data_IF_879400598604
#
_entry.id   IF_879400598604
#
_cell.length_a   1.000
_cell.length_b   1.000
_cell.length_c   1.000
_cell.angle_alpha   90.00
_cell.angle_beta   90.00
_cell.angle_gamma   90.00
#
_symmetry.space_group_name_H-M   'P 1'
#
loop_
_entity.id
_entity.type
_entity.pdbx_description
1 polymer ?
#
# COMPACT_ATOMS: atom_id res chain seq x y z
N UNK A 1 -5.47 2.75 27.58
CA UNK A 1 -5.54 4.09 26.84
C UNK A 1 -6.65 3.19 25.86
N UNK A 2 -7.76 3.56 25.03
CA UNK A 2 -8.39 3.71 24.29
C UNK A 2 -7.52 3.19 22.69
N UNK A 3 -7.85 1.90 22.68
CA UNK A 3 -6.88 1.92 21.20
C UNK A 3 -7.28 2.94 19.88
N UNK A 4 -6.29 3.59 19.28
CA UNK A 4 -6.44 3.74 17.94
C UNK A 4 -7.16 3.66 16.76
N UNK A 5 -6.92 2.02 17.11
CA UNK A 5 -7.52 1.22 15.79
C UNK A 5 -8.67 0.43 16.49
N UNK A 6 -9.79 0.19 15.68
CA UNK A 6 -10.94 -0.46 16.52
C UNK A 6 -10.90 -2.04 16.66
N UNK A 7 -11.56 -2.57 17.70
CA UNK A 7 -11.62 -4.43 17.84
C UNK A 7 -11.94 -4.80 16.43
N UNK A 8 -11.64 -5.46 16.02
CA UNK A 8 -12.09 -6.40 15.16
C UNK A 8 -13.35 -7.40 15.91
N UNK A 9 -14.48 -7.42 15.43
CA UNK A 9 -15.71 -7.85 16.02
C UNK A 9 -16.42 -8.93 15.92
N UNK A 10 -15.35 -9.46 14.59
CA UNK A 10 -15.96 -10.51 13.47
C UNK A 10 -15.57 -10.49 11.56
N UNK A 11 -16.25 -11.48 10.87
CA UNK A 11 -15.82 -11.05 9.57
C UNK A 11 -17.20 -12.16 8.87
N UNK A 12 -17.84 -11.68 8.06
CA UNK A 12 -18.84 -12.51 7.42
C UNK A 12 -18.55 -13.00 5.98
N UNK A 13 -17.45 -13.28 5.73
CA UNK A 13 -16.80 -14.35 4.68
C UNK A 13 -16.47 -15.08 5.87
N UNK A 14 -17.13 -16.60 5.92
CA UNK A 14 -16.73 -17.37 6.84
C UNK A 14 -16.47 -18.90 5.79
N UNK A 15 -16.78 -19.02 4.63
CA UNK A 15 -16.62 -20.22 3.68
C UNK A 15 -17.00 -19.68 2.24
N UNK A 16 -17.46 -20.64 1.70
CA UNK A 16 -17.44 -20.51 -0.44
C UNK A 16 -18.94 -20.45 -0.29
N UNK A 17 -20.13 -20.53 0.44
CA UNK A 17 -21.44 -20.21 0.30
C UNK A 17 -21.65 -18.50 0.53
N UNK A 18 -20.68 -18.21 1.47
CA UNK A 18 -21.03 -16.60 1.98
C UNK A 18 -20.01 -16.12 1.21
N UNK A 19 -18.98 -16.24 0.00
CA UNK A 19 -18.26 -15.86 -0.75
C UNK A 19 -19.05 -15.62 -1.81
N UNK A 20 -19.64 -16.88 -2.66
CA UNK A 20 -20.67 -17.04 -3.94
C UNK A 20 -22.24 -15.95 -3.94
N UNK A 21 -22.79 -16.17 -2.50
CA UNK A 21 -23.71 -15.18 -2.45
C UNK A 21 -23.69 -13.71 -1.54
N UNK A 22 -22.94 -13.48 -0.71
CA UNK A 22 -22.87 -11.86 -0.11
C UNK A 22 -22.18 -11.32 -1.05
N UNK A 23 -20.71 -11.81 -1.57
CA UNK A 23 -19.02 -11.34 -1.79
C UNK A 23 -19.47 -11.18 -3.83
N UNK A 24 -19.09 -12.28 -3.67
CA UNK A 24 -18.60 -12.38 -5.05
C UNK A 24 -20.02 -11.64 -6.45
N UNK A 25 -21.01 -11.32 -6.29
CA UNK A 25 -21.64 -10.95 -6.68
C UNK A 25 -21.55 -9.08 -6.80
N UNK A 26 -21.03 -8.46 -5.76
CA UNK A 26 -20.56 -7.17 -5.03
C UNK A 26 -18.65 -6.74 -5.84
N UNK A 27 -18.70 -7.69 -5.98
CA UNK A 27 -17.04 -7.63 -6.56
C UNK A 27 -17.20 -7.62 -7.94
N UNK A 28 -17.90 -7.88 -8.90
CA UNK A 28 -17.61 -7.58 -10.25
C UNK A 28 -17.94 -6.36 -10.77
N UNK A 29 -16.71 -6.26 -11.91
CA UNK A 29 -17.10 -4.59 -12.60
C UNK A 29 -17.87 -4.18 -12.98
N UNK A 30 -18.57 -3.13 -12.47
CA UNK A 30 -19.72 -2.28 -13.16
C UNK A 30 -19.14 -0.65 -13.83
N UNK A 31 -19.59 -0.45 -15.17
CA UNK A 31 -19.16 0.35 -15.05
C UNK A 31 -19.73 1.68 -14.29
N UNK A 32 -20.65 1.98 -13.46
CA UNK A 32 -21.06 2.52 -12.46
C UNK A 32 -20.30 3.01 -11.23
N UNK A 33 -19.39 2.34 -11.02
CA UNK A 33 -18.00 2.28 -9.56
C UNK A 33 -17.26 3.33 -10.36
N UNK A 34 -17.15 4.42 -10.83
CA UNK A 34 -15.90 5.03 -11.66
C UNK A 34 -17.33 6.16 -12.08
N UNK A 35 -17.25 7.34 -11.06
CA UNK A 35 -17.95 8.46 -11.62
C UNK A 35 -16.51 9.33 -12.23
N UNK A 36 -16.43 9.46 -13.80
CA UNK A 36 -15.31 9.86 -14.48
C UNK A 36 -15.72 11.13 -14.54
N UNK A 37 -16.70 11.65 -14.20
CA UNK A 37 -17.24 13.23 -14.60
C UNK A 37 -16.43 13.85 -13.25
N UNK A 38 -17.03 13.14 -12.02
CA UNK A 38 -16.42 14.01 -10.69
C UNK A 38 -14.84 13.85 -10.53
N UNK A 39 -14.29 12.72 -11.39
CA UNK A 39 -12.76 12.61 -10.91
C UNK A 39 -12.25 13.45 -12.24
N UNK A 40 -12.83 13.98 -13.07
CA UNK A 40 -12.54 14.97 -13.92
C UNK A 40 -12.48 16.47 -13.76
N UNK A 41 -13.53 16.55 -13.25
CA UNK A 41 -13.48 18.04 -12.31
C UNK A 41 -13.02 17.85 -11.18
N UNK A 42 -12.41 17.01 -10.33
CA UNK A 42 -11.73 16.79 -8.94
C UNK A 42 -10.18 16.89 -9.60
N UNK A 43 -9.58 16.31 -10.55
CA UNK A 43 -7.70 16.70 -11.27
C UNK A 43 -8.51 18.50 -11.88
N UNK A 44 -9.01 18.29 -12.42
CA UNK A 44 -8.93 20.03 -13.32
C UNK A 44 -8.97 21.27 -12.14
N UNK A 45 -9.57 20.97 -10.69
CA UNK A 45 -9.35 21.75 -9.62
C UNK A 45 -8.67 21.50 -8.68
N UNK A 46 -7.12 20.83 -9.34
CA UNK A 46 -6.08 20.38 -8.69
C UNK A 46 -4.92 20.66 -9.17
N UNK A 47 -5.40 21.75 -10.20
CA UNK A 47 -3.78 22.03 -11.48
C UNK A 47 -2.94 22.00 -11.33
N UNK A 48 -2.10 22.44 -9.89
CA UNK A 48 -0.71 22.41 -9.64
C UNK A 48 -0.77 21.52 -8.31
N UNK A 49 -1.42 20.82 -8.35
CA UNK A 49 -0.95 19.26 -7.30
C UNK A 49 -0.56 18.20 -8.22
N UNK A 50 0.23 17.11 -7.80
CA UNK A 50 0.21 15.95 -8.31
C UNK A 50 -0.75 15.14 -7.76
N UNK A 51 -1.18 14.53 -8.94
CA UNK A 51 -2.31 13.35 -8.94
C UNK A 51 -2.13 12.18 -8.68
N UNK A 52 -2.63 11.37 -7.81
CA UNK A 52 -2.62 10.08 -7.62
C UNK A 52 -3.54 9.44 -7.80
N UNK A 53 -3.52 8.15 -8.54
CA UNK A 53 -4.81 7.36 -9.18
C UNK A 53 -4.53 6.12 -7.79
N UNK A 54 -5.66 5.90 -7.24
CA UNK A 54 -5.88 4.79 -6.33
C UNK A 54 -6.13 3.67 -6.91
N UNK A 55 -5.05 2.77 -7.06
CA UNK A 55 -5.66 1.10 -7.90
C UNK A 55 -6.09 0.19 -6.67
N UNK A 56 -6.66 0.66 -5.90
CA UNK A 56 -7.49 -0.49 -4.74
C UNK A 56 -6.13 -1.12 -3.84
N UNK A 57 -6.24 -2.61 -3.31
CA UNK A 57 -5.58 -3.10 -2.61
C UNK A 57 -6.39 -4.96 -3.16
N UNK A 58 -4.87 -5.78 -3.28
CA UNK A 58 -4.98 -6.54 -4.24
C UNK A 58 -5.34 -7.89 -2.91
N UNK A 59 -4.67 -7.90 -1.80
CA UNK A 59 -4.60 -8.48 -0.71
C UNK A 59 -4.98 -8.19 0.38
N UNK A 60 -4.91 -6.86 0.62
CA UNK A 60 -5.39 -6.27 2.37
C UNK A 60 -6.49 -6.41 2.11
N UNK A 61 -7.17 -6.08 1.54
CA UNK A 61 -8.31 -5.77 1.36
C UNK A 61 -9.39 -7.10 2.20
N UNK A 62 -9.01 -8.45 0.89
CA UNK A 62 -8.94 -9.48 1.46
C UNK A 62 -8.73 -10.33 2.69
N UNK A 63 -7.79 -9.46 3.26
CA UNK A 63 -7.64 -9.76 4.77
C UNK A 63 -8.88 -9.05 6.05
N UNK A 64 -9.31 -7.75 5.29
CA UNK A 64 -10.32 -7.27 5.87
C UNK A 64 -11.44 -7.83 6.14
N UNK A 65 -11.88 -8.72 4.59
CA UNK A 65 -13.03 -9.50 4.40
C UNK A 65 -12.64 -10.96 5.21
N UNK A 66 -11.47 -11.24 5.46
CA UNK A 66 -11.51 -12.88 6.31
C UNK A 66 -11.14 -12.82 7.81
N UNK A 67 -10.21 -11.56 7.98
CA UNK A 67 -9.70 -11.68 9.39
C UNK A 67 -8.31 -12.46 9.32
N UNK A 68 -7.58 -12.22 9.85
CA UNK A 68 -6.07 -12.36 9.72
C UNK A 68 -5.94 -14.03 10.28
N UNK A 69 -6.66 -14.59 10.82
CA UNK A 69 -6.78 -16.15 11.13
C UNK A 69 -7.04 -17.05 10.08
N UNK A 70 -8.59 -16.48 9.55
CA UNK A 70 -9.27 -17.38 8.81
C UNK A 70 -8.63 -17.29 6.84
N UNK A 71 -7.87 -15.99 6.40
CA UNK A 71 -6.99 -16.01 5.58
C UNK A 71 -5.73 -16.34 5.59
N UNK A 72 -5.19 -16.95 6.50
CA UNK A 72 -3.97 -18.15 7.04
C UNK A 72 -4.11 -18.94 6.77
N UNK A 73 -5.20 -19.58 7.28
CA UNK A 73 -5.92 -21.41 6.86
C UNK A 73 -6.33 -21.38 5.54
N UNK A 74 -7.12 -20.21 4.92
CA UNK A 74 -7.66 -20.81 3.77
C UNK A 74 -7.01 -21.54 2.38
N UNK A 75 -5.55 -20.59 2.30
CA UNK A 75 -4.85 -21.29 1.30
C UNK A 75 -4.24 -22.60 1.81
N UNK A 76 -4.33 -23.30 2.69
CA UNK A 76 -4.32 -24.83 2.86
C UNK A 76 -5.83 -25.51 3.32
N UNK A 77 -6.82 -25.05 3.64
CA UNK A 77 -8.40 -25.38 3.64
C UNK A 77 -9.14 -25.33 2.27
N UNK A 78 -8.79 -24.49 1.18
CA UNK A 78 -9.87 -24.48 0.26
C UNK A 78 -8.64 -23.04 -0.68
N UNK A 79 -7.87 -23.79 -1.23
CA UNK A 79 -6.94 -22.90 -2.21
C UNK A 79 -7.53 -22.61 -3.42
N UNK A 80 -8.44 -23.50 -4.12
CA UNK A 80 -9.04 -22.82 -4.86
C UNK A 80 -10.28 -21.59 -4.74
N UNK A 81 -10.81 -21.69 -3.32
CA UNK A 81 -11.54 -20.51 -3.06
C UNK A 81 -10.89 -19.26 -3.01
N UNK A 82 -9.51 -19.54 -2.26
CA UNK A 82 -8.53 -18.44 -2.10
C UNK A 82 -7.69 -18.00 -3.28
N UNK A 83 -7.34 -18.43 -4.25
CA UNK A 83 -7.10 -18.41 -5.55
C UNK A 83 -8.23 -17.66 -6.37
N UNK A 84 -9.76 -17.87 -5.82
CA UNK A 84 -10.82 -16.81 -6.85
C UNK A 84 -10.73 -16.13 -5.95
N UNK A 85 -10.86 -16.00 -4.74
CA UNK A 85 -11.01 -14.18 -4.10
C UNK A 85 -10.12 -13.39 -4.82
N UNK A 86 -8.16 -13.82 -4.89
CA UNK A 86 -7.61 -12.82 -5.23
C UNK A 86 -7.92 -12.88 -6.34
N UNK A 87 -8.19 -13.27 -7.60
CA UNK A 87 -8.26 -12.94 -8.79
C UNK A 87 -9.73 -12.28 -9.06
N UNK A 88 -10.25 -12.39 -8.48
CA UNK A 88 -12.15 -11.95 -8.48
C UNK A 88 -11.13 -9.97 -7.50
N UNK A 89 -10.43 -10.50 -6.95
CA UNK A 89 -9.99 -8.33 -6.71
C UNK A 89 -8.99 -8.00 -7.40
N UNK A 90 -7.87 -8.56 -8.03
CA UNK A 90 -7.81 -8.19 -9.23
C UNK A 90 -7.63 -7.67 -10.29
N UNK A 91 -9.06 -8.84 -10.65
CA UNK A 91 -9.53 -8.23 -11.87
C UNK A 91 -10.38 -7.08 -11.95
N UNK A 92 -10.99 -6.63 -10.62
CA UNK A 92 -11.92 -5.35 -10.36
C UNK A 92 -10.88 -4.49 -9.99
N UNK A 93 -9.66 -4.38 -9.44
CA UNK A 93 -8.91 -3.54 -9.47
C UNK A 93 -8.26 -3.04 -11.11
N UNK A 94 -7.98 -4.08 -11.87
CA UNK A 94 -7.88 -3.83 -13.37
C UNK A 94 -8.78 -3.39 -13.82
N UNK A 95 -9.53 -3.58 -14.01
CA UNK A 95 -11.04 -2.99 -14.84
C UNK A 95 -11.41 -1.49 -14.49
N UNK A 96 -11.06 -1.65 -13.18
CA UNK A 96 -11.67 -0.18 -12.11
C UNK A 96 -10.45 1.02 -13.19
N UNK A 97 -9.26 0.45 -13.13
CA UNK A 97 -8.02 1.35 -13.30
C UNK A 97 -8.15 1.76 -14.78
N UNK A 98 -7.90 0.65 -15.36
CA UNK A 98 -7.97 0.70 -17.30
C UNK A 98 -9.30 1.72 -17.62
N UNK A 99 -10.54 1.24 -16.82
CA UNK A 99 -11.68 2.78 -17.24
C UNK A 99 -10.89 3.63 -16.77
N UNK A 100 -10.64 4.28 -15.86
CA UNK A 100 -10.24 5.45 -15.33
C UNK A 100 -8.88 5.56 -16.44
N UNK A 101 -7.96 5.38 -16.86
CA UNK A 101 -6.79 5.56 -17.52
C UNK A 101 -7.52 5.53 -19.20
N UNK A 102 -8.47 5.00 -19.39
CA UNK A 102 -8.95 5.08 -21.27
C UNK A 102 -10.01 6.55 -21.24
N UNK A 103 -10.68 6.84 -20.36
CA UNK A 103 -11.34 8.52 -19.84
C UNK A 103 -10.19 9.47 -20.44
N UNK A 104 -8.92 9.04 -20.44
CA UNK A 104 -8.16 10.41 -20.51
C UNK A 104 -7.52 11.71 -19.25
N UNK A 105 -8.06 10.77 -18.30
CA UNK A 105 -7.73 11.65 -16.80
C UNK A 105 -6.23 11.47 -16.48
N UNK A 106 -5.49 12.77 -16.69
CA UNK A 106 -4.03 12.32 -16.47
C UNK A 106 -3.64 12.02 -15.00
N UNK A 107 -2.98 11.30 -14.89
CA UNK A 107 -2.22 11.37 -13.24
C UNK A 107 -0.97 10.75 -13.29
N UNK A 108 -0.49 11.35 -12.52
CA UNK A 108 1.09 11.85 -12.06
C UNK A 108 1.78 10.44 -11.67
N UNK A 109 1.16 9.50 -10.64
CA UNK A 109 1.43 8.67 -9.72
C UNK A 109 0.38 7.32 -9.70
N UNK A 110 0.50 6.23 -9.36
CA UNK A 110 -0.58 5.14 -9.10
C UNK A 110 -0.12 4.74 -7.64
N UNK A 111 -1.08 4.58 -6.71
CA UNK A 111 -1.15 4.26 -5.34
C UNK A 111 -1.52 3.14 -4.94
N UNK A 112 -1.48 1.91 -4.60
CA UNK A 112 -1.66 0.52 -3.76
C UNK A 112 -2.06 0.96 -2.47
N UNK A 113 -3.23 -0.19 -1.73
CA UNK A 113 -2.94 -0.06 0.14
C UNK A 113 -3.15 -1.59 0.28
N UNK A 114 -2.05 -1.95 1.47
CA UNK A 114 -2.25 -3.33 1.51
C UNK A 114 -2.57 -3.34 3.38
N UNK A 115 -1.39 -2.93 3.42
CA UNK A 115 -1.20 -3.49 5.34
C UNK A 115 -1.52 -4.55 5.99
N UNK A 116 -0.18 -4.91 5.14
CA UNK A 116 -0.06 -6.61 5.45
C UNK A 116 0.78 -7.33 5.93
N UNK A 117 2.06 -6.52 6.94
CA UNK A 117 2.83 -7.27 7.90
C UNK A 117 2.92 -6.64 9.16
N UNK A 118 3.17 -7.46 10.05
CA UNK A 118 3.62 -6.97 11.32
C UNK A 118 4.97 -6.42 11.54
N UNK A 119 5.32 -6.18 12.56
CA UNK A 119 6.63 -5.08 13.04
C UNK A 119 7.95 -6.64 12.76
N UNK A 120 7.55 -7.87 12.59
CA UNK A 120 8.47 -9.23 12.24
C UNK A 120 8.36 -9.57 11.11
N UNK A 121 7.42 -8.75 10.19
CA UNK A 121 7.48 -9.19 8.63
C UNK A 121 6.19 -9.63 7.86
N UNK A 122 5.80 -10.17 6.70
CA UNK A 122 4.54 -10.56 6.25
C UNK A 122 3.60 -11.67 6.68
N UNK A 123 2.44 -11.35 7.03
CA UNK A 123 1.23 -12.18 7.36
C UNK A 123 1.05 -13.18 6.33
N UNK A 124 1.52 -12.98 5.15
CA UNK A 124 1.36 -14.10 3.93
C UNK A 124 2.94 -14.62 3.22
N UNK A 125 2.92 -15.93 3.34
CA UNK A 125 4.35 -16.31 3.25
C UNK A 125 4.53 -15.71 1.25
N UNK A 126 5.98 -14.82 1.56
CA UNK A 126 6.79 -14.23 0.26
C UNK A 126 6.43 -15.35 -0.98
N UNK A 127 6.61 -16.59 -1.11
CA UNK A 127 6.38 -17.32 -2.05
C UNK A 127 5.14 -17.20 -2.47
N UNK A 128 3.83 -17.16 -1.82
CA UNK A 128 2.35 -17.63 -2.03
C UNK A 128 2.07 -16.10 -2.34
N UNK A 129 2.49 -14.73 -1.99
CA UNK A 129 2.68 -13.97 -2.14
C UNK A 129 2.87 -13.16 -3.55
N UNK A 130 3.79 -13.95 -4.23
CA UNK A 130 5.18 -13.86 -5.48
C UNK A 130 4.06 -14.51 -6.84
N UNK A 131 3.30 -15.67 -6.28
CA UNK A 131 2.82 -16.56 -7.08
C UNK A 131 1.85 -16.07 -7.43
N UNK A 132 0.55 -15.68 -6.14
CA UNK A 132 -0.98 -15.37 -6.88
C UNK A 132 -0.99 -14.01 -6.49
N UNK A 133 -0.27 -13.31 -6.32
CA UNK A 133 -0.48 -11.99 -6.21
C UNK A 133 0.28 -11.14 -7.05
N UNK A 134 1.30 -11.55 -7.03
CA UNK A 134 2.34 -10.59 -7.90
C UNK A 134 1.64 -10.63 -9.50
N UNK A 135 1.33 -11.68 -10.35
CA UNK A 135 0.58 -11.27 -11.40
C UNK A 135 -0.25 -10.66 -11.81
N UNK A 136 -1.05 -9.95 -10.71
CA UNK A 136 -2.31 -9.31 -10.67
C UNK A 136 -1.67 -7.46 -10.39
N UNK A 137 -0.18 -7.35 -9.68
CA UNK A 137 0.41 -6.02 -9.50
C UNK A 137 0.84 -6.07 -11.20
N UNK A 138 1.77 -7.02 -12.04
CA UNK A 138 2.09 -6.82 -13.11
C UNK A 138 1.51 -6.30 -13.94
N UNK A 139 0.45 -6.77 -14.26
CA UNK A 139 -0.44 -6.76 -15.25
C UNK A 139 -1.45 -5.42 -14.95
N UNK A 140 -1.56 -4.78 -13.68
CA UNK A 140 -1.88 -3.15 -13.32
C UNK A 140 -0.37 -2.11 -13.82
N UNK A 141 0.38 -2.45 -13.57
CA UNK A 141 1.75 -1.56 -13.81
C UNK A 141 1.91 -1.63 -14.91
N UNK A 142 2.00 -2.81 -15.72
CA UNK A 142 2.54 -2.46 -17.39
C UNK A 142 0.95 -1.66 -17.81
N UNK A 143 0.21 -1.31 -17.82
CA UNK A 143 -0.99 -1.16 -18.48
C UNK A 143 -0.99 0.71 -17.76
N UNK A 144 -0.38 0.88 -16.38
CA UNK A 144 0.03 2.40 -15.87
C UNK A 144 1.17 2.69 -17.00
N UNK A 145 2.46 1.99 -17.22
CA UNK A 145 3.28 2.25 -18.04
C UNK A 145 2.78 2.63 -19.03
N UNK A 146 1.79 2.14 -20.09
CA UNK A 146 1.50 2.32 -21.43
C UNK A 146 0.99 3.68 -21.30
N UNK A 147 0.56 4.42 -19.90
CA UNK A 147 0.15 5.88 -20.08
C UNK A 147 1.10 6.45 -19.33
N UNK A 148 1.80 6.07 -19.54
CA UNK A 148 3.30 7.18 -18.83
C UNK A 148 3.41 7.18 -17.79
N UNK A 149 2.76 6.30 -16.58
CA UNK A 149 2.61 6.57 -15.34
C UNK A 149 3.58 5.82 -14.77
N UNK A 150 4.99 6.23 -14.74
CA UNK A 150 6.42 5.31 -14.11
C UNK A 150 6.33 5.24 -12.79
N UNK A 151 5.64 6.07 -11.78
CA UNK A 151 5.29 5.64 -10.08
C UNK A 151 4.44 5.19 -9.54
N UNK A 152 4.96 4.59 -9.12
CA UNK A 152 3.93 3.45 -8.44
C UNK A 152 4.25 3.02 -6.82
N UNK A 153 3.66 3.86 -6.04
CA UNK A 153 3.11 3.72 -4.58
C UNK A 153 2.39 2.30 -3.98
N UNK A 154 3.17 2.19 -2.65
CA UNK A 154 2.23 1.18 -1.99
C UNK A 154 1.99 1.37 -1.03
N UNK A 155 1.35 1.70 0.02
CA UNK A 155 1.18 1.64 1.27
C UNK A 155 0.98 0.35 2.08
N UNK A 156 1.83 0.02 3.19
CA UNK A 156 1.45 -1.22 3.43
C UNK A 156 2.50 -0.68 5.25
N UNK A 157 1.89 -0.70 6.64
CA UNK A 157 2.73 -0.65 7.71
C UNK A 157 3.02 -2.10 7.63
N UNK A 158 4.39 -1.89 9.23
CA UNK A 158 5.10 -2.89 9.20
C UNK A 158 6.12 -3.33 8.57
N UNK A 159 6.86 -4.26 8.65
CA UNK A 159 8.24 -4.76 8.33
C UNK A 159 7.97 -5.67 6.89
N UNK A 160 8.32 -5.06 5.86
CA UNK A 160 8.06 -4.99 4.46
C UNK A 160 9.13 -5.68 3.20
N UNK A 161 10.42 -5.93 4.49
CA UNK A 161 11.50 -6.41 4.07
C UNK A 161 11.71 -7.37 2.69
N UNK A 162 10.88 -8.40 2.91
CA UNK A 162 10.63 -9.74 2.31
C UNK A 162 9.68 -9.47 1.40
N UNK A 163 8.61 -8.56 1.17
CA UNK A 163 7.70 -8.40 0.01
C UNK A 163 8.57 -7.30 -0.84
N UNK A 164 9.10 -6.35 -0.47
CA UNK A 164 10.00 -5.34 -1.40
C UNK A 164 10.47 -5.90 -3.05
N UNK A 165 11.39 -7.00 -2.92
CA UNK A 165 11.95 -7.89 -4.18
C UNK A 165 10.38 -7.99 -5.06
N UNK A 166 9.38 -8.61 -4.29
CA UNK A 166 8.63 -8.77 -5.05
C UNK A 166 7.36 -8.17 -5.95
N UNK A 167 7.61 -6.50 -5.03
CA UNK A 167 7.26 -5.47 -5.01
C UNK A 167 7.63 -5.27 -6.83
N UNK A 168 9.07 -4.78 -6.13
CA UNK A 168 9.73 -4.48 -7.74
C UNK A 168 9.71 -5.00 -8.54
N UNK A 169 9.99 -6.56 -8.67
CA UNK A 169 9.92 -7.35 -9.97
C UNK A 169 8.45 -7.23 -10.38
N UNK A 170 7.24 -6.92 -9.77
CA UNK A 170 5.86 -6.69 -10.42
C UNK A 170 5.51 -5.20 -10.63
N UNK A 171 6.99 -4.16 -10.53
CA UNK A 171 6.34 -2.91 -11.13
C UNK A 171 6.04 -1.65 -10.28
N UNK A 172 6.14 -2.16 -8.72
CA UNK A 172 5.95 -1.46 -7.58
C UNK A 172 7.36 -0.56 -7.30
N UNK A 173 7.36 0.51 -7.24
CA UNK A 173 8.68 0.80 -7.20
C UNK A 173 9.06 2.00 -5.63
N UNK A 174 7.71 2.19 -5.26
CA UNK A 174 7.65 3.25 -4.23
C UNK A 174 7.09 2.93 -3.05
N UNK A 175 7.97 2.66 -1.66
CA UNK A 175 7.50 2.24 -0.29
C UNK A 175 6.92 3.44 0.70
N UNK A 176 5.83 3.01 0.67
CA UNK A 176 5.00 4.17 2.19
C UNK A 176 4.09 3.20 3.04
N UNK A 177 4.70 3.47 4.37
CA UNK A 177 5.81 4.56 5.37
C UNK A 177 6.80 3.63 4.91
N UNK A 178 7.64 4.26 4.90
CA UNK A 178 8.70 3.54 5.78
C UNK A 178 9.15 3.54 7.24
N UNK A 179 8.65 3.08 7.84
CA UNK A 179 8.64 2.61 9.80
C UNK A 179 9.52 2.40 9.75
N UNK A 180 10.93 3.58 10.22
CA UNK A 180 11.87 3.57 11.44
C UNK A 180 11.73 3.08 12.53
N UNK A 181 10.59 4.23 13.34
CA UNK A 181 10.28 4.04 14.68
C UNK A 181 9.79 2.67 14.82
N UNK A 182 9.33 2.07 14.45
CA UNK A 182 8.43 0.58 14.56
C UNK A 182 9.25 -0.15 14.46
N UNK A 183 10.49 -0.42 13.30
CA UNK A 183 11.17 -2.28 13.35
C UNK A 183 12.54 -1.44 12.40
N UNK A 184 13.08 -0.45 12.23
CA UNK A 184 14.03 0.14 11.67
C UNK A 184 13.84 0.37 10.52
N UNK A 185 13.08 0.07 9.44
CA UNK A 185 13.15 0.42 8.38
C UNK A 185 13.80 1.74 7.81
N UNK A 186 14.19 1.20 6.82
CA UNK A 186 15.02 1.99 6.17
C UNK A 186 15.44 2.18 4.67
N UNK A 187 15.50 2.74 3.71
CA UNK A 187 15.59 3.00 2.41
C UNK A 187 17.00 2.48 1.93
N UNK A 188 17.79 3.26 2.67
CA UNK A 188 19.44 2.89 2.43
C UNK A 188 19.65 1.16 2.21
N UNK A 189 19.42 0.96 3.27
CA UNK A 189 19.80 -1.12 2.46
C UNK A 189 19.04 -1.25 1.01
N UNK A 190 17.87 -1.13 1.03
CA UNK A 190 17.50 -1.13 -0.18
C UNK A 190 17.65 -0.38 -1.92
N UNK A 191 18.46 0.82 -1.46
CA UNK A 191 18.98 1.31 -2.56
C UNK A 191 19.94 1.02 -2.70
N UNK A 192 20.58 0.34 -1.20
CA UNK A 192 22.28 -0.05 -1.62
C UNK A 192 22.07 -1.67 -2.76
N UNK A 193 21.01 -2.62 -2.23
CA UNK A 193 20.62 -3.88 -2.93
C UNK A 193 19.48 -3.40 -4.34
N UNK A 194 19.03 -2.84 -4.57
CA UNK A 194 18.52 -2.52 -5.87
C UNK A 194 18.52 -1.59 -6.93
N UNK A 195 19.37 -0.64 -6.23
CA UNK A 195 19.79 0.89 -6.85
C UNK A 195 18.35 1.93 -6.52
N UNK A 196 18.27 2.58 -7.90
CA UNK A 196 17.54 3.69 -8.05
C UNK A 196 16.08 2.93 -8.58
N UNK A 197 16.05 1.48 -8.65
CA UNK A 197 14.46 0.71 -9.21
C UNK A 197 13.62 0.80 -7.54
N UNK A 198 13.96 1.06 -6.59
CA UNK A 198 13.41 1.47 -5.49
C UNK A 198 13.27 2.85 -4.82
N UNK A 199 12.03 3.55 -4.73
CA UNK A 199 12.06 4.91 -4.45
C UNK A 199 11.19 4.41 -2.52
N UNK A 200 11.47 6.08 -1.77
CA UNK A 200 10.52 5.57 -0.11
C UNK A 200 10.09 6.96 -0.04
N UNK A 201 8.77 6.41 0.83
CA UNK A 201 7.97 7.98 1.50
C UNK A 201 7.86 7.51 2.82
N UNK A 202 8.72 8.70 3.71
CA UNK A 202 8.55 8.04 5.52
C UNK A 202 9.81 8.35 6.24
N UNK A 203 10.14 7.34 6.74
CA UNK A 203 11.05 6.75 7.61
C UNK A 203 11.78 7.90 8.38
N UNK A 204 11.00 9.51 9.20
CA UNK A 204 11.35 9.77 10.04
C UNK A 204 10.63 9.54 11.22
N UNK A 205 11.60 9.02 12.21
CA UNK A 205 11.27 8.73 13.34
C UNK A 205 10.14 9.40 14.47
N UNK A 206 8.96 9.29 14.15
CA UNK A 206 7.94 10.21 15.09
C UNK A 206 8.28 10.33 16.06
N UNK A 207 8.93 8.90 16.97
CA UNK A 207 8.82 9.35 18.39
C UNK A 207 10.06 10.25 19.17
N UNK A 208 10.57 11.03 18.08
CA UNK A 208 11.23 12.14 18.61
C UNK A 208 10.54 13.35 18.98
N UNK A 209 9.25 13.17 18.37
CA UNK A 209 8.62 14.16 19.02
C UNK A 209 7.66 14.22 20.14
N UNK A 210 7.84 13.48 20.79
CA UNK A 210 7.36 13.13 22.74
C UNK A 210 8.98 13.52 22.88
N UNK A 211 10.58 13.64 22.61
CA UNK A 211 11.12 13.75 23.06
C UNK A 211 11.58 15.44 23.37
N UNK A 212 12.40 15.81 23.27
CA UNK A 212 13.11 16.90 22.82
C UNK A 212 14.16 17.82 21.51
N UNK A 213 13.96 18.94 21.37
CA UNK A 213 14.67 19.86 20.27
C UNK A 213 15.93 19.10 19.49
N UNK A 214 16.61 18.46 20.43
CA UNK A 214 18.08 17.94 20.07
C UNK A 214 17.61 16.43 19.74
N UNK A 215 16.63 15.95 20.03
CA UNK A 215 16.11 14.73 19.50
C UNK A 215 15.42 14.67 18.16
N UNK A 216 14.79 15.72 17.83
CA UNK A 216 14.18 16.03 16.63
C UNK A 216 15.48 16.69 15.42
N UNK A 217 16.50 17.54 15.79
CA UNK A 217 17.55 17.95 15.50
C UNK A 217 18.63 16.92 14.67
N UNK A 218 18.89 15.84 15.63
CA UNK A 218 19.78 14.61 15.26
C UNK A 218 18.83 13.35 14.07
N UNK A 219 17.55 13.39 14.32
CA UNK A 219 16.93 12.49 13.41
C UNK A 219 16.57 13.75 12.18
N UNK A 220 16.58 14.94 12.32
CA UNK A 220 16.85 15.29 10.85
C UNK A 220 18.02 15.47 10.01
N UNK A 221 19.35 15.62 10.99
CA UNK A 221 20.72 14.99 10.45
C UNK A 221 20.70 14.11 9.99
N UNK A 222 20.27 12.87 9.89
CA UNK A 222 20.13 11.37 9.68
C UNK A 222 19.20 11.47 8.52
N UNK A 223 18.25 12.15 8.53
CA UNK A 223 17.32 12.32 7.10
C UNK A 223 18.23 13.18 5.76
N UNK A 224 18.55 13.97 5.99
CA UNK A 224 19.91 14.55 4.97
C UNK A 224 20.82 13.43 4.29
N UNK A 225 21.08 12.91 4.89
CA UNK A 225 21.72 11.79 4.49
C UNK A 225 21.38 10.65 3.22
N UNK A 226 19.55 10.79 4.22
CA UNK A 226 18.90 9.51 3.02
C UNK A 226 18.27 10.47 1.78
N UNK A 227 18.22 11.65 2.08
CA UNK A 227 17.51 12.58 0.80
C UNK A 227 18.86 12.62 -0.47
N UNK A 228 19.81 12.27 0.36
CA UNK A 228 21.13 12.63 -0.80
C UNK A 228 21.37 11.26 -1.93
N UNK A 229 20.45 10.60 -1.72
CA UNK A 229 20.25 9.07 -2.32
C UNK A 229 19.35 9.47 -3.50
N UNK A 230 18.72 10.61 -3.16
CA UNK A 230 17.40 10.84 -4.16
C UNK A 230 16.07 9.57 -4.20
N UNK A 231 14.99 10.10 -4.85
CA UNK A 231 14.06 9.46 -4.69
C UNK A 231 13.71 8.73 -3.20
N UNK A 232 13.91 9.69 -2.48
CA UNK A 232 13.25 9.41 -1.54
C UNK A 232 11.95 11.31 -1.10
N UNK A 233 11.32 11.09 -0.33
CA UNK A 233 10.64 12.02 0.54
C UNK A 233 10.52 11.86 1.97
N UNK A 234 11.16 12.49 2.56
CA UNK A 234 10.94 12.21 4.49
C UNK A 234 9.46 12.78 4.91
N UNK A 235 9.10 11.98 5.68
CA UNK A 235 7.94 12.32 6.23
C UNK A 235 7.76 11.53 7.71
N UNK A 236 7.38 12.03 8.39
CA UNK A 236 6.71 10.85 9.56
C UNK A 236 6.81 9.75 9.24
N UNK A 237 7.35 8.38 9.86
CA UNK A 237 6.91 7.17 9.58
C UNK A 237 5.82 6.62 9.79
N UNK A 238 4.86 7.34 10.65
CA UNK A 238 3.67 7.01 10.68
C UNK A 238 2.80 8.26 11.80
N UNK A 239 1.17 7.73 11.64
CA UNK A 239 0.60 9.14 12.53
C UNK A 239 1.11 9.80 13.78
N UNK A 240 1.63 11.31 13.93
CA UNK A 240 1.71 11.60 15.61
C UNK A 240 1.07 11.23 16.50
N UNK A 241 1.86 10.62 17.07
CA UNK A 241 1.33 9.90 18.59
C UNK A 241 0.33 10.88 19.15
N UNK A 242 -0.47 10.83 20.36
CA UNK A 242 -0.57 11.98 21.16
C UNK A 242 0.09 12.26 22.26
N UNK A 243 0.96 11.58 22.62
CA UNK A 243 2.23 12.16 23.17
C UNK A 243 3.31 12.96 22.87
N UNK A 244 3.12 12.97 21.70
CA UNK A 244 4.15 14.24 21.03
C UNK A 244 3.61 16.02 21.05
N UNK A 245 4.54 16.63 21.33
CA UNK A 245 4.72 17.96 21.86
C UNK A 245 4.58 18.76 20.48
N UNK A 246 3.38 19.58 20.82
CA UNK A 246 3.03 20.32 19.23
C UNK A 246 4.20 21.29 18.77
N UNK A 247 5.07 21.81 20.25
CA UNK A 247 6.49 23.02 19.45
C UNK A 247 7.46 22.45 18.66
N UNK A 248 7.18 20.81 18.45
CA UNK A 248 8.44 19.66 17.84
C UNK A 248 8.05 19.30 16.61
N UNK A 249 6.71 19.36 16.52
CA UNK A 249 6.18 19.12 15.39
C UNK A 249 5.60 20.40 13.91
N UNK A 250 5.48 21.61 15.01
CA UNK A 250 4.79 23.12 14.29
C UNK A 250 6.81 23.16 13.65
#
# INVERSE_FOLDING_TARGET
GAGSIPSEVGTTLTDRKAWEELYLPKLQYDCRRVDIEGLRAATEAASDTPIGLHCGSLYGSIRNLLGVVHLSYLYVDDEDLYTEIIDTMGNLSYQVTEKILKSGIKVDFAHFWEDICFKNGPLVSPAVFKEKVGPHYKRITDLLQQYGIDIVSLDCDGCIDKLVPIWLENGVNTMFPIEYGTWGGNIAPWRAQYGKAVRGVGGMNKTVFSKDKKAVDEEVERLLGLIALGGYIPCPDHRIAPDAKFELVA
#
